data_IF_854454426218
#
_entry.id   IF_854454426218
#
_cell.length_a   1.000
_cell.length_b   1.000
_cell.length_c   1.000
_cell.angle_alpha   90.00
_cell.angle_beta   90.00
_cell.angle_gamma   90.00
#
_symmetry.space_group_name_H-M   'P 1'
#
loop_
_entity.id
_entity.type
_entity.pdbx_description
1 polymer ?
#
# COMPACT_ATOMS: atom_id res chain seq x y z
N UNK A 1 -30.41 21.61 -2.83
CA UNK A 1 -29.45 20.52 -2.64
C UNK A 1 -28.22 21.09 -2.34
N UNK A 2 -27.90 20.45 -1.12
CA UNK A 2 -26.43 20.81 -0.31
C UNK A 2 -25.43 20.61 -1.35
N UNK A 3 -24.61 21.55 -1.54
CA UNK A 3 -23.10 21.37 -2.61
C UNK A 3 -22.37 20.05 -2.16
N UNK A 4 -22.55 19.27 -2.58
CA UNK A 4 -21.99 18.08 -2.89
C UNK A 4 -20.28 18.05 -3.21
N UNK A 5 -19.48 17.37 -2.36
CA UNK A 5 -18.27 18.02 -2.09
C UNK A 5 -17.74 16.06 -3.28
N UNK A 6 -16.58 17.31 -4.40
CA UNK A 6 -16.60 16.48 -5.50
C UNK A 6 -14.76 16.76 -5.80
N UNK A 7 -14.03 16.01 -5.95
CA UNK A 7 -12.36 15.78 -6.19
C UNK A 7 -12.53 16.98 -7.50
N UNK A 8 -11.50 18.05 -7.68
CA UNK A 8 -11.36 19.21 -8.04
C UNK A 8 -10.61 18.86 -9.44
N UNK A 9 -10.32 17.95 -9.76
CA UNK A 9 -9.77 17.39 -10.79
C UNK A 9 -9.69 15.64 -11.23
N UNK A 10 -10.04 15.24 -12.40
CA UNK A 10 -9.64 13.80 -12.81
C UNK A 10 -8.46 13.31 -11.79
N UNK A 11 -7.31 14.29 -11.93
CA UNK A 11 -6.25 14.13 -11.55
C UNK A 11 -6.10 13.73 -9.75
N UNK A 12 -6.78 14.54 -9.12
CA UNK A 12 -7.34 14.63 -7.95
C UNK A 12 -7.75 13.03 -7.21
N UNK A 13 -9.07 12.78 -8.22
CA UNK A 13 -9.26 11.14 -7.77
C UNK A 13 -8.23 10.24 -7.92
N UNK A 14 -7.05 10.43 -9.47
CA UNK A 14 -6.50 9.26 -9.24
C UNK A 14 -5.43 9.01 -8.45
N UNK A 15 -4.85 10.88 -8.09
CA UNK A 15 -3.95 10.41 -6.88
C UNK A 15 -4.43 10.01 -5.39
N UNK A 16 -5.66 10.19 -5.37
CA UNK A 16 -6.15 9.87 -3.91
C UNK A 16 -6.47 8.22 -4.08
N UNK A 17 -6.68 7.86 -5.43
CA UNK A 17 -7.04 5.95 -5.83
C UNK A 17 -5.87 5.53 -5.78
N UNK A 18 -4.53 6.06 -5.95
CA UNK A 18 -3.14 5.41 -5.79
C UNK A 18 -2.80 5.66 -4.32
N UNK A 19 -3.08 6.61 -3.83
CA UNK A 19 -2.86 6.71 -2.12
C UNK A 19 -3.39 5.87 -1.50
N UNK A 20 -4.51 5.22 -2.27
CA UNK A 20 -5.49 4.13 -1.40
C UNK A 20 -4.90 2.65 -1.96
N UNK A 21 -4.59 2.74 -3.54
CA UNK A 21 -4.01 1.13 -3.25
C UNK A 21 -2.71 0.98 -3.37
N UNK A 22 -1.39 1.96 -3.26
CA UNK A 22 -0.23 1.78 -3.10
C UNK A 22 0.00 2.13 -1.49
N UNK A 23 -0.13 1.10 -0.52
CA UNK A 23 0.26 0.90 0.56
C UNK A 23 1.69 -0.14 0.98
N UNK A 24 1.64 -0.40 2.06
CA UNK A 24 2.90 -0.41 2.82
C UNK A 24 2.81 -2.06 2.10
N UNK A 25 2.24 -2.78 1.87
CA UNK A 25 1.92 -3.80 1.32
C UNK A 25 3.03 -4.11 -0.21
N UNK A 26 2.68 -2.73 -0.67
CA UNK A 26 3.86 -2.74 -2.11
C UNK A 26 5.20 -2.68 -2.09
N UNK A 27 5.74 -2.58 -0.54
CA UNK A 27 6.84 -1.96 -0.26
C UNK A 27 7.68 -2.88 0.70
N UNK A 28 6.84 -3.46 1.79
CA UNK A 28 7.16 -4.77 2.37
C UNK A 28 7.34 -6.65 2.31
N UNK A 29 5.69 -6.76 1.23
CA UNK A 29 5.32 -7.68 1.69
C UNK A 29 5.54 -8.31 -0.71
N UNK A 30 4.97 -7.08 -1.11
CA UNK A 30 5.34 -7.75 -2.53
C UNK A 30 6.77 -8.15 -2.86
N UNK A 31 8.07 -8.16 -2.50
CA UNK A 31 9.07 -8.02 -2.59
C UNK A 31 9.86 -9.65 -2.20
N UNK A 32 9.49 -9.50 -0.91
CA UNK A 32 9.45 -10.89 -0.44
C UNK A 32 8.13 -12.32 -1.21
N UNK A 33 7.25 -12.01 -1.37
CA UNK A 33 6.18 -13.07 -2.29
C UNK A 33 6.68 -12.65 -3.72
N UNK A 34 6.65 -12.22 -4.13
CA UNK A 34 8.02 -12.55 -5.44
C UNK A 34 8.73 -13.42 -5.51
N UNK A 35 9.76 -13.20 -4.59
CA UNK A 35 10.93 -13.75 -3.92
C UNK A 35 10.64 -15.18 -3.83
N UNK A 36 9.86 -15.35 -2.58
CA UNK A 36 9.28 -16.83 -2.22
C UNK A 36 8.61 -17.60 -3.24
N UNK A 37 7.98 -17.33 -4.16
CA UNK A 37 7.21 -17.93 -5.17
C UNK A 37 8.01 -17.84 -6.64
N UNK A 38 9.25 -18.69 -6.74
CA UNK A 38 10.00 -18.00 -8.17
C UNK A 38 10.20 -16.80 -9.30
N UNK A 39 10.22 -15.97 -8.23
CA UNK A 39 10.41 -14.22 -8.62
C UNK A 39 10.19 -14.00 -10.12
N UNK A 40 10.13 -13.98 -11.13
CA UNK A 40 9.82 -13.50 -12.04
C UNK A 40 8.74 -14.58 -12.54
N UNK A 41 8.63 -15.74 -12.33
CA UNK A 41 7.56 -16.70 -12.63
C UNK A 41 6.17 -16.30 -11.52
N UNK A 42 6.27 -15.56 -10.59
CA UNK A 42 4.72 -15.57 -10.21
C UNK A 42 4.46 -14.05 -10.24
N UNK A 43 4.97 -13.29 -11.22
CA UNK A 43 4.78 -11.96 -11.59
C UNK A 43 3.70 -12.24 -13.11
N UNK A 44 3.78 -13.35 -13.69
CA UNK A 44 2.77 -14.06 -15.05
C UNK A 44 1.16 -13.80 -14.25
N UNK A 45 1.31 -14.80 -13.43
CA UNK A 45 -0.31 -15.03 -12.32
C UNK A 45 -0.48 -13.80 -11.94
N UNK A 46 0.44 -13.09 -11.31
CA UNK A 46 -0.39 -11.35 -10.35
C UNK A 46 -0.77 -10.78 -11.13
N UNK A 47 0.11 -10.65 -12.52
CA UNK A 47 -0.89 -9.88 -13.82
C UNK A 47 -1.63 -10.03 -14.25
N UNK A 48 -1.61 -11.58 -14.50
CA UNK A 48 -2.93 -12.25 -15.07
C UNK A 48 -4.00 -11.90 -14.16
N UNK A 49 -4.26 -11.85 -12.53
CA UNK A 49 -5.34 -11.46 -11.50
C UNK A 49 -5.63 -9.67 -11.62
N UNK A 50 -4.44 -9.20 -11.72
CA UNK A 50 -4.48 -7.72 -12.42
C UNK A 50 -5.77 -7.87 -12.88
N UNK A 51 -5.70 -8.23 -14.25
CA UNK A 51 -6.61 -7.91 -15.30
C UNK A 51 -7.87 -9.03 -15.42
N UNK A 52 -8.06 -10.17 -14.57
CA UNK A 52 -9.08 -11.00 -14.63
C UNK A 52 -10.00 -10.71 -12.85
N UNK A 53 -9.54 -9.99 -12.53
CA UNK A 53 -9.86 -10.04 -11.02
C UNK A 53 -9.86 -8.90 -10.80
N UNK A 54 -8.84 -7.94 -10.17
CA UNK A 54 -8.89 -6.91 -9.39
C UNK A 54 -9.48 -5.50 -10.37
N UNK A 55 -8.54 -5.61 -11.71
CA UNK A 55 -9.67 -4.42 -12.21
C UNK A 55 -11.29 -4.43 -12.25
N UNK A 56 -11.86 -5.47 -13.11
CA UNK A 56 -13.04 -5.57 -13.04
C UNK A 56 -13.86 -5.55 -11.88
N UNK A 57 -13.25 -5.62 -10.93
CA UNK A 57 -13.81 -5.24 -9.20
C UNK A 57 -13.67 -3.99 -9.23
N UNK A 58 -12.65 -3.20 -9.18
CA UNK A 58 -12.20 -2.14 -9.28
C UNK A 58 -13.37 -1.08 -10.02
N UNK A 59 -13.38 -1.94 -11.13
CA UNK A 59 -14.33 -0.72 -12.36
C UNK A 59 -15.95 -1.17 -11.66
N UNK A 60 -16.06 -2.03 -11.36
CA UNK A 60 -17.58 -2.23 -10.45
C UNK A 60 -17.62 -1.32 -9.38
N UNK A 61 -16.90 -1.16 -8.21
CA UNK A 61 -16.95 -0.67 -6.90
C UNK A 61 -16.95 1.05 -7.39
N UNK A 62 -16.64 1.26 -8.42
CA UNK A 62 -16.35 3.26 -9.20
C UNK A 62 -17.58 3.27 -9.62
N UNK A 63 -18.42 2.46 -10.31
CA UNK A 63 -19.53 2.16 -11.28
C UNK A 63 -20.58 1.96 -9.93
N UNK A 64 -20.63 1.22 -8.71
CA UNK A 64 -21.81 1.09 -7.81
C UNK A 64 -21.26 2.78 -6.66
N UNK A 65 -20.48 2.88 -6.81
CA UNK A 65 -20.60 4.41 -5.56
C UNK A 65 -20.24 5.41 -6.36
N UNK A 66 -20.49 5.75 -8.01
CA UNK A 66 -20.58 6.87 -8.80
C UNK A 66 -21.73 6.70 -9.00
N UNK A 67 -22.85 5.48 -9.21
CA UNK A 67 -24.51 5.47 -9.60
C UNK A 67 -25.12 6.28 -8.01
N UNK A 68 -24.58 5.25 -6.94
CA UNK A 68 -25.49 4.87 -5.60
C UNK A 68 -25.63 6.13 -5.32
N UNK A 69 -24.11 7.29 -5.38
CA UNK A 69 -23.85 8.45 -4.58
C UNK A 69 -24.17 8.02 -3.15
N UNK A 70 -23.73 7.31 -2.71
CA UNK A 70 -23.60 5.96 -1.14
C UNK A 70 -22.63 5.52 -0.92
N UNK A 71 -21.84 5.88 0.52
CA UNK A 71 -21.24 5.05 1.01
C UNK A 71 -21.27 3.40 0.84
N UNK A 72 -20.79 2.46 1.25
CA UNK A 72 -20.58 1.21 0.90
C UNK A 72 -22.20 0.11 1.29
N UNK A 73 -22.43 0.80 2.74
CA UNK A 73 -23.78 0.23 3.19
C UNK A 73 -25.07 0.25 2.32
N UNK A 74 -24.97 1.84 2.11
CA UNK A 74 -26.29 2.00 1.49
C UNK A 74 -26.24 2.05 -0.20
N UNK A 75 -25.16 1.56 -0.77
CA UNK A 75 -24.73 1.27 -1.79
C UNK A 75 -25.98 -0.16 -2.60
N UNK A 76 -24.72 -1.06 -1.52
CA UNK A 76 -26.01 -2.20 -1.59
C UNK A 76 -27.19 -2.29 -1.33
N UNK A 77 -27.79 -1.07 -0.07
CA UNK A 77 -29.23 -1.06 0.22
C UNK A 77 -29.82 -0.50 -0.97
N UNK A 78 -29.20 0.10 -1.62
CA UNK A 78 -29.84 1.26 -3.31
C UNK A 78 -29.67 0.31 -4.37
N UNK A 79 -28.86 -0.63 -4.65
CA UNK A 79 -28.89 -1.21 -6.14
C UNK A 79 -29.28 -2.84 -6.41
N UNK A 80 -29.43 -3.24 -4.33
CA UNK A 80 -30.00 -4.25 -4.90
C UNK A 80 -31.16 -4.81 -3.69
N UNK A 81 -31.60 -4.01 -2.68
CA UNK A 81 -32.55 -3.48 -1.93
C UNK A 81 -32.37 -3.70 -0.18
N UNK A 82 -32.98 -3.20 0.24
CA UNK A 82 -32.75 -2.48 1.94
C UNK A 82 -32.20 -3.80 2.47
N UNK A 83 -32.97 -5.17 2.23
CA UNK A 83 -32.70 -6.42 2.90
C UNK A 83 -31.18 -7.04 2.57
N UNK A 84 -29.79 -6.51 1.44
CA UNK A 84 -29.11 -6.94 1.36
C UNK A 84 -28.11 -5.55 2.32
N UNK A 85 -28.50 -4.45 2.52
CA UNK A 85 -27.12 -3.64 3.66
C UNK A 85 -26.34 -4.43 4.33
N UNK A 86 -26.62 -5.54 4.81
CA UNK A 86 -25.75 -6.30 5.83
C UNK A 86 -24.97 -6.62 4.90
N UNK A 87 -24.87 -6.82 3.58
CA UNK A 87 -23.37 -7.31 2.77
C UNK A 87 -22.52 -6.28 2.97
N UNK A 88 -23.02 -5.27 2.39
CA UNK A 88 -22.20 -3.93 2.50
C UNK A 88 -21.66 -3.59 4.35
N UNK A 89 -22.24 -3.85 4.82
CA UNK A 89 -22.37 -3.78 6.37
C UNK A 89 -21.11 -5.25 6.70
N UNK A 90 -21.14 -6.28 6.33
CA UNK A 90 -19.66 -7.54 6.27
C UNK A 90 -18.79 -6.39 5.62
N UNK A 91 -18.80 -5.97 5.03
CA UNK A 91 -17.68 -4.98 4.26
C UNK A 91 -16.67 -4.04 5.04
N UNK A 92 -17.87 -3.13 5.41
CA UNK A 92 -17.78 -1.89 6.40
C UNK A 92 -16.70 -2.58 8.10
N UNK A 93 -17.18 -3.92 8.09
CA UNK A 93 -16.65 -4.40 9.71
C UNK A 93 -15.40 -4.71 9.31
N UNK A 94 -15.35 -5.57 8.21
CA UNK A 94 -13.93 -5.95 7.70
C UNK A 94 -13.23 -4.92 7.36
N UNK A 95 -13.08 -4.19 6.93
CA UNK A 95 -12.25 -2.72 6.31
C UNK A 95 -11.61 -2.09 7.56
N UNK A 96 -12.85 -1.28 8.49
CA UNK A 96 -12.52 -1.39 9.86
C UNK A 96 -11.66 -1.85 10.80
N UNK A 97 -11.75 -3.11 11.13
CA UNK A 97 -10.88 -4.05 11.43
C UNK A 97 -9.43 -4.03 10.87
N UNK A 98 -9.47 -4.00 9.94
CA UNK A 98 -8.18 -3.52 9.23
C UNK A 98 -7.10 -2.12 9.37
N UNK A 99 -8.39 -0.84 9.41
CA UNK A 99 -8.07 -0.01 9.96
C UNK A 99 -7.12 -0.13 11.55
N UNK A 100 -7.99 -0.43 12.16
CA UNK A 100 -7.26 -0.50 13.79
C UNK A 100 -6.01 -1.28 13.48
N UNK A 101 -5.03 -2.30 12.90
CA UNK A 101 -4.03 -2.59 13.07
C UNK A 101 -2.91 -1.48 12.21
N UNK A 102 -3.75 -1.09 10.87
CA UNK A 102 -3.15 -0.49 9.64
C UNK A 102 -2.73 1.03 10.01
N UNK A 103 -3.57 1.58 11.53
CA UNK A 103 -2.77 2.97 12.04
C UNK A 103 -1.10 2.65 13.02
N UNK A 104 -1.70 1.59 13.62
CA UNK A 104 0.06 1.13 14.56
C UNK A 104 1.30 0.72 13.21
N UNK A 105 0.93 0.03 12.45
CA UNK A 105 1.71 -0.07 11.01
C UNK A 105 2.17 1.55 10.66
N UNK A 106 1.23 2.48 10.21
CA UNK A 106 1.73 4.12 9.90
C UNK A 106 2.45 4.16 11.06
N UNK A 107 2.17 4.12 12.19
CA UNK A 107 3.13 4.55 13.24
C UNK A 107 4.24 4.16 13.63
N UNK A 108 4.66 2.48 13.12
CA UNK A 108 6.01 1.99 12.90
C UNK A 108 6.73 2.99 11.69
N UNK A 109 6.18 3.08 10.66
CA UNK A 109 6.92 3.63 9.43
C UNK A 109 7.32 5.25 9.87
N UNK A 110 6.75 6.08 10.43
CA UNK A 110 6.90 7.42 11.50
C UNK A 110 8.00 7.58 12.31
N UNK A 111 8.24 6.05 13.40
CA UNK A 111 9.18 5.87 13.80
C UNK A 111 10.23 6.14 13.37
N UNK A 112 10.46 4.58 12.71
CA UNK A 112 11.69 4.23 11.67
C UNK A 112 12.10 5.55 11.09
N UNK A 113 11.46 6.29 10.32
CA UNK A 113 11.46 7.36 9.61
C UNK A 113 12.46 8.56 10.04
N UNK A 114 12.24 8.56 11.35
CA UNK A 114 12.59 9.39 12.31
C UNK A 114 13.57 9.23 12.70
N UNK A 115 13.79 7.86 13.00
CA UNK A 115 15.08 7.35 13.76
C UNK A 115 16.24 7.34 12.67
N UNK A 116 15.96 6.57 11.42
CA UNK A 116 16.29 7.07 10.29
C UNK A 116 17.57 7.73 10.26
N UNK A 117 16.70 9.32 10.38
CA UNK A 117 16.99 10.11 9.65
C UNK A 117 17.98 10.93 11.36
N UNK A 118 17.85 10.51 12.04
CA UNK A 118 18.60 11.01 13.76
C UNK A 118 19.71 9.94 13.81
N UNK A 119 20.35 8.57 12.89
CA UNK A 119 20.69 7.69 13.09
C UNK A 119 20.88 6.89 13.87
N UNK A 120 19.65 7.09 14.81
CA UNK A 120 19.28 6.04 16.14
C UNK A 120 19.35 4.95 16.08
N UNK A 121 19.61 4.10 15.58
CA UNK A 121 19.24 2.79 15.55
C UNK A 121 20.77 2.38 15.86
N UNK A 122 20.71 2.79 17.17
CA UNK A 122 22.08 1.95 17.92
C UNK A 122 21.65 0.49 18.61
N UNK A 123 23.28 -0.42 18.70
CA UNK A 123 22.93 -2.05 18.31
C UNK A 123 22.82 -2.66 17.66
N UNK A 124 22.21 -3.67 17.84
CA UNK A 124 21.82 -4.68 16.34
C UNK A 124 19.95 -4.01 16.29
N UNK A 125 19.63 -3.73 15.02
CA UNK A 125 18.33 -3.51 14.52
C UNK A 125 17.17 -4.50 14.91
N UNK A 126 17.49 -5.91 15.56
CA UNK A 126 16.91 -6.73 15.32
C UNK A 126 15.98 -6.52 17.26
N UNK A 127 17.18 -6.00 17.77
CA UNK A 127 17.25 -6.04 19.15
C UNK A 127 16.35 -4.41 19.37
N UNK A 128 16.97 -3.49 18.56
CA UNK A 128 16.09 -2.24 18.42
C UNK A 128 14.47 -2.26 18.04
N UNK A 129 14.22 -3.11 17.09
CA UNK A 129 12.91 -3.83 16.63
C UNK A 129 12.39 -4.41 18.58
N UNK A 130 12.62 -5.20 18.90
CA UNK A 130 12.00 -6.03 20.38
C UNK A 130 11.97 -4.89 21.15
N UNK A 131 13.03 -4.24 21.14
CA UNK A 131 12.32 -2.94 22.48
C UNK A 131 11.50 -1.64 21.83
N UNK A 132 11.22 -1.92 20.63
CA UNK A 132 10.25 -0.72 20.69
C UNK A 132 8.86 -1.53 20.44
N UNK A 133 8.91 -2.25 19.73
CA UNK A 133 7.68 -3.11 19.32
C UNK A 133 6.93 -3.61 21.21
N UNK A 134 7.96 -4.27 21.56
CA UNK A 134 7.33 -4.85 22.92
C UNK A 134 7.43 -3.56 24.10
N UNK A 135 7.67 -2.24 23.76
CA UNK A 135 7.78 -1.14 24.59
C UNK A 135 6.07 -0.72 24.68
N UNK A 136 4.92 -0.05 25.64
CA UNK A 136 3.79 -0.24 25.49
C UNK A 136 3.74 1.68 25.20
N UNK A 137 4.76 2.49 25.53
CA UNK A 137 4.51 3.98 25.01
C UNK A 137 4.59 4.31 23.86
N UNK A 138 5.90 3.76 23.15
CA UNK A 138 5.90 4.36 21.78
C UNK A 138 5.54 4.09 20.78
N UNK A 139 5.24 2.53 20.70
CA UNK A 139 3.91 2.30 19.37
C UNK A 139 2.23 3.25 19.71
N UNK A 140 2.16 3.12 21.06
CA UNK A 140 1.21 3.79 20.93
C UNK A 140 0.57 5.54 21.15
N UNK A 141 2.24 5.96 21.46
CA UNK A 141 2.61 7.26 20.73
C UNK A 141 2.48 7.56 19.48
N UNK A 142 3.34 6.77 18.69
CA UNK A 142 3.21 6.77 17.14
C UNK A 142 1.88 6.46 16.13
N UNK A 143 1.36 5.34 17.38
CA UNK A 143 -0.22 5.18 16.89
C UNK A 143 -1.18 6.48 16.52
N UNK A 144 -0.99 7.03 17.88
CA UNK A 144 -1.83 8.16 18.03
C UNK A 144 -1.69 9.45 17.33
N UNK A 145 -0.22 9.63 17.21
CA UNK A 145 0.49 10.59 15.91
C UNK A 145 -0.50 10.00 14.18
N UNK A 146 -0.02 9.21 14.09
CA UNK A 146 -0.92 8.67 12.66
C UNK A 146 -2.53 8.96 12.57
N UNK A 147 -2.96 8.48 13.13
CA UNK A 147 -4.73 8.55 13.51
C UNK A 147 -4.70 10.27 13.69
N UNK A 148 -4.18 11.25 14.30
CA UNK A 148 -4.12 12.62 14.70
C UNK A 148 -3.65 13.27 12.71
N UNK A 149 -2.63 12.58 12.15
CA UNK A 149 -2.50 12.92 11.14
C UNK A 149 -3.50 12.75 9.87
N UNK A 150 -3.62 11.59 10.29
CA UNK A 150 -5.13 11.15 9.16
C UNK A 150 -6.33 12.09 9.36
N UNK A 151 -7.09 12.12 11.10
CA UNK A 151 -7.99 12.58 11.34
C UNK A 151 -7.93 13.91 10.67
N UNK A 152 -7.07 14.69 10.78
CA UNK A 152 -6.44 16.02 10.49
C UNK A 152 -6.65 16.49 8.97
N UNK A 153 -6.05 15.49 8.45
CA UNK A 153 -6.62 15.45 7.22
C UNK A 153 -8.12 15.35 6.40
N UNK A 154 -8.58 14.40 6.84
CA UNK A 154 -10.08 14.14 6.62
C UNK A 154 -11.01 14.96 7.16
N UNK A 155 -10.60 15.97 8.18
CA UNK A 155 -11.33 17.26 9.03
C UNK A 155 -11.51 18.40 7.93
N UNK A 156 -10.51 18.54 6.47
CA UNK A 156 -10.69 19.46 5.67
C UNK A 156 -11.25 18.73 4.43
N UNK A 157 -11.77 17.54 4.42
CA UNK A 157 -12.87 17.52 3.37
C UNK A 157 -12.26 17.01 2.44
N UNK A 158 -12.64 16.37 1.47
CA UNK A 158 -12.04 15.49 -0.22
C UNK A 158 -11.03 16.78 -0.60
N UNK A 159 -11.43 17.67 -1.08
CA UNK A 159 -10.48 18.61 -1.84
C UNK A 159 -8.82 19.04 -1.08
N UNK A 160 -9.67 20.00 0.18
CA UNK A 160 -8.54 20.65 0.83
C UNK A 160 -7.99 19.71 1.59
N UNK A 161 -8.26 18.17 2.42
CA UNK A 161 -7.30 17.71 2.87
C UNK A 161 -6.69 16.34 1.80
N UNK A 162 -7.79 15.15 1.57
CA UNK A 162 -7.72 14.15 1.07
C UNK A 162 -6.73 14.40 -0.54
N UNK A 163 -7.48 14.85 -1.42
CA UNK A 163 -6.78 15.71 -2.93
C UNK A 163 -5.26 15.92 -2.65
N UNK A 164 -5.35 16.72 -1.81
CA UNK A 164 -4.34 17.79 -2.07
C UNK A 164 -2.94 17.19 -0.96
N UNK A 165 -3.33 16.42 -0.06
CA UNK A 165 -2.58 15.34 0.29
C UNK A 165 -1.82 14.51 -0.30
N UNK A 166 -2.80 14.00 -1.05
CA UNK A 166 -2.52 12.82 -2.16
C UNK A 166 -1.56 13.08 -3.43
N UNK A 167 -1.55 14.54 -3.56
CA UNK A 167 -1.29 15.40 -4.56
C UNK A 167 0.01 15.64 -4.42
N UNK A 168 0.71 15.65 -2.99
CA UNK A 168 2.06 15.52 -2.81
C UNK A 168 2.72 14.22 -2.45
N UNK A 169 2.44 13.18 -1.26
CA UNK A 169 2.49 12.28 -0.88
C UNK A 169 2.75 10.93 -2.02
N UNK A 170 1.94 11.27 -3.23
CA UNK A 170 1.92 9.97 -4.46
C UNK A 170 2.84 10.28 -5.14
N UNK A 171 3.29 11.24 -5.83
CA UNK A 171 4.59 11.75 -6.77
C UNK A 171 5.93 11.70 -5.75
N UNK A 172 5.55 12.00 -4.21
CA UNK A 172 7.02 11.78 -3.69
C UNK A 172 7.44 10.63 -3.39
N UNK A 173 6.80 9.61 -3.19
CA UNK A 173 6.54 8.42 -2.97
C UNK A 173 6.91 7.51 -4.38
N UNK A 174 6.66 7.65 -5.35
CA UNK A 174 7.10 7.41 -6.74
C UNK A 174 8.43 7.53 -6.71
N UNK A 175 8.74 8.97 -6.91
CA UNK A 175 10.43 9.56 -7.05
C UNK A 175 11.23 8.92 -6.21
N UNK A 176 10.74 8.49 -4.57
CA UNK A 176 11.84 7.84 -3.78
C UNK A 176 12.06 6.43 -4.36
N UNK A 177 10.94 6.15 -4.59
CA UNK A 177 11.47 4.61 -4.96
C UNK A 177 11.92 4.63 -6.35
N UNK A 178 12.33 5.63 -7.32
CA UNK A 178 12.78 5.18 -8.36
C UNK A 178 14.36 5.96 -7.96
N UNK A 179 14.22 6.68 -6.95
CA UNK A 179 15.85 6.67 -6.60
C UNK A 179 16.16 5.88 -5.91
N UNK A 180 15.83 4.86 -5.04
CA UNK A 180 15.89 3.75 -4.41
C UNK A 180 16.65 2.55 -5.05
N UNK A 181 15.37 2.59 -6.43
CA UNK A 181 15.88 1.55 -7.99
C UNK A 181 17.32 1.73 -8.24
N UNK A 182 17.21 3.08 -8.88
CA UNK A 182 18.31 3.59 -8.98
C UNK A 182 19.96 2.97 -8.32
N UNK A 183 19.49 3.22 -6.92
CA UNK A 183 20.70 2.38 -6.12
C UNK A 183 20.87 1.31 -5.88
N UNK A 184 19.70 0.38 -5.72
CA UNK A 184 19.76 -0.66 -6.13
C UNK A 184 20.43 -1.45 -7.35
N UNK A 185 20.00 -0.98 -8.37
CA UNK A 185 20.88 -1.70 -9.65
C UNK A 185 21.61 -1.22 -10.15
N UNK A 186 23.17 0.12 -9.06
CA UNK A 186 24.12 0.57 -9.52
C UNK A 186 25.00 -0.33 -8.31
N UNK A 187 24.26 -1.02 -7.28
CA UNK A 187 24.99 -2.09 -6.64
C UNK A 187 26.14 -3.08 -7.54
N UNK A 188 27.34 -3.25 -7.01
CA UNK A 188 28.15 -4.50 -7.57
C UNK A 188 27.19 -6.04 -7.46
N UNK A 189 26.66 -7.12 -8.62
CA UNK A 189 26.48 -8.17 -8.13
C UNK A 189 25.02 -7.62 -8.09
N UNK A 190 23.99 -6.91 -8.19
CA UNK A 190 22.40 -6.28 -8.75
C UNK A 190 21.98 -7.10 -9.36
N UNK A 191 22.81 -7.53 -10.46
CA UNK A 191 22.75 -8.24 -11.84
C UNK A 191 21.65 -9.61 -11.26
N UNK A 192 22.53 -10.24 -10.32
CA UNK A 192 21.71 -11.60 -9.63
C UNK A 192 20.33 -11.60 -9.50
N UNK A 193 20.17 -10.19 -8.77
CA UNK A 193 18.52 -10.21 -8.04
C UNK A 193 17.76 -10.03 -9.59
N UNK A 194 18.01 -8.94 -10.23
CA UNK A 194 17.48 -8.63 -11.83
C UNK A 194 17.44 -9.79 -12.24
N UNK A 195 17.95 -10.77 -12.38
CA UNK A 195 17.71 -11.95 -13.13
C UNK A 195 17.10 -12.70 -12.31
N UNK A 196 16.88 -12.52 -11.07
CA UNK A 196 15.96 -13.53 -10.52
C UNK A 196 14.52 -13.00 -10.21
N UNK A 197 14.26 -11.59 -10.55
CA UNK A 197 13.07 -10.72 -10.57
C UNK A 197 12.52 -11.15 -12.18
N UNK A 198 13.51 -11.43 -12.95
CA UNK A 198 12.96 -10.55 -14.46
C UNK A 198 13.15 -12.10 -15.59
N UNK A 199 13.70 -12.78 -15.23
CA UNK A 199 14.22 -14.33 -15.75
C UNK A 199 13.09 -15.83 -15.42
N UNK A 200 12.22 -15.56 -15.99
CA UNK A 200 11.12 -16.86 -15.23
C UNK A 200 11.79 -19.13 -15.31
N UNK A 201 12.01 -18.97 -14.37
CA UNK A 201 11.38 -20.61 -14.04
C UNK A 201 9.98 -20.51 -14.04
N UNK A 202 9.66 -21.25 -14.98
CA UNK A 202 8.03 -21.65 -15.87
C UNK A 202 8.01 -23.34 -15.23
N UNK A 203 9.23 -23.67 -14.55
CA UNK A 203 8.53 -25.10 -13.54
C UNK A 203 7.62 -24.61 -12.21
N UNK A 204 7.80 -22.95 -11.45
CA UNK A 204 7.20 -22.60 -10.49
C UNK A 204 5.67 -22.70 -11.02
N UNK A 205 5.48 -22.15 -12.07
CA UNK A 205 3.85 -22.35 -12.33
C UNK A 205 3.36 -23.76 -12.55
N UNK A 206 3.85 -24.48 -12.32
CA UNK A 206 3.17 -25.86 -11.86
C UNK A 206 2.58 -25.96 -10.46
N UNK A 207 2.97 -24.83 -9.52
CA UNK A 207 3.02 -25.20 -8.22
C UNK A 207 1.38 -24.12 -8.01
N UNK A 208 0.44 -24.93 -7.53
CA UNK A 208 -0.71 -24.45 -6.96
C UNK A 208 -0.07 -22.79 -5.92
N UNK A 209 0.38 -22.91 -5.39
CA UNK A 209 0.90 -22.12 -4.14
C UNK A 209 0.98 -20.81 -5.11
N UNK A 210 2.31 -20.52 -6.00
CA UNK A 210 2.51 -19.43 -6.81
C UNK A 210 1.29 -18.64 -7.09
N UNK A 211 0.08 -19.44 -7.55
CA UNK A 211 -1.39 -18.89 -8.08
C UNK A 211 -1.85 -18.06 -7.11
N UNK A 212 -2.03 -19.08 -6.11
CA UNK A 212 -2.64 -18.51 -4.72
C UNK A 212 -1.93 -17.39 -3.96
N UNK A 213 -0.63 -17.45 -3.87
CA UNK A 213 0.21 -15.72 -3.54
C UNK A 213 -0.44 -14.66 -4.60
N UNK A 214 -0.11 -15.08 -5.97
CA UNK A 214 -0.03 -14.10 -6.72
C UNK A 214 -1.96 -13.70 -6.32
N UNK A 215 -2.62 -14.34 -6.54
CA UNK A 215 -4.18 -14.02 -6.27
C UNK A 215 -4.33 -13.39 -4.96
N UNK A 216 -4.03 -13.59 -4.14
CA UNK A 216 -4.09 -12.67 -2.12
C UNK A 216 -3.13 -11.62 -2.73
N UNK A 217 -2.04 -11.64 -3.22
CA UNK A 217 -1.05 -10.26 -3.63
C UNK A 217 -1.98 -9.68 -4.75
N UNK A 218 -2.66 -9.42 -5.59
CA UNK A 218 -3.10 -8.60 -6.36
C UNK A 218 -4.30 -8.36 -5.56
N UNK A 219 -5.32 -9.17 -4.59
CA UNK A 219 -6.49 -8.77 -4.29
C UNK A 219 -6.06 -7.97 -2.92
N UNK A 220 -4.94 -8.19 -1.96
CA UNK A 220 -4.76 -7.23 -0.74
C UNK A 220 -3.70 -5.97 -1.43
N UNK A 221 -2.84 -5.96 -2.49
CA UNK A 221 -2.74 -4.33 -3.02
C UNK A 221 -3.40 -3.60 -3.62
N UNK A 222 -4.36 -3.95 -4.81
CA UNK A 222 -5.20 -2.90 -5.10
C UNK A 222 -6.59 -2.36 -4.42
N UNK A 223 -6.74 -2.76 -3.12
CA UNK A 223 -7.94 -2.82 -2.18
C UNK A 223 -9.29 -3.28 -3.10
N UNK A 224 -9.09 -3.83 -3.86
CA UNK A 224 -10.33 -4.52 -4.78
C UNK A 224 -11.80 -5.29 -3.47
N UNK A 225 -12.78 -4.44 -3.44
CA UNK A 225 -13.70 -5.08 -2.97
C UNK A 225 -13.86 -5.04 -1.27
N UNK A 226 -12.98 -3.91 -1.32
CA UNK A 226 -12.58 -3.74 0.07
C UNK A 226 -13.83 -1.80 0.34
N UNK A 227 -14.94 -1.57 -0.69
CA UNK A 227 -15.73 -0.64 -0.61
C UNK A 227 -14.45 0.87 -0.75
N UNK A 228 -13.57 1.09 0.00
CA UNK A 228 -13.00 2.02 0.25
C UNK A 228 -12.72 2.58 -1.25
N UNK A 229 -12.37 2.34 -2.79
CA UNK A 229 -12.76 2.89 -3.84
C UNK A 229 -14.21 3.17 -4.24
N UNK A 230 -15.06 2.30 -4.11
CA UNK A 230 -16.63 2.92 -3.60
C UNK A 230 -17.18 3.92 -3.24
N UNK A 231 -16.48 4.05 -1.69
CA UNK A 231 -16.61 5.45 -1.28
C UNK A 231 -15.90 6.55 -1.76
N UNK A 232 -14.34 6.68 -2.43
CA UNK A 232 -14.28 7.43 -3.45
C UNK A 232 -15.03 7.94 -4.65
N UNK A 233 -15.64 6.73 -4.99
CA UNK A 233 -16.21 6.61 -6.48
C UNK A 233 -17.67 7.88 -5.98
N UNK A 234 -18.13 8.04 -5.21
CA UNK A 234 -18.90 9.09 -4.12
C UNK A 234 -18.64 10.73 -4.76
N UNK A 235 -17.76 10.88 -4.69
CA UNK A 235 -17.02 12.24 -4.86
C UNK A 235 -16.27 12.22 -6.04
N UNK A 236 -16.82 11.05 -7.50
CA UNK A 236 -16.84 11.42 -8.92
C UNK A 236 -17.11 12.50 -9.49
N UNK A 237 -16.91 13.06 -10.48
CA UNK A 237 -17.58 13.71 -11.74
C UNK A 237 -18.36 13.06 -12.24
N UNK A 238 -19.52 13.74 -12.66
CA UNK A 238 -20.84 13.15 -13.86
C UNK A 238 -19.70 12.23 -15.08
N UNK A 239 -18.78 13.26 -15.99
CA UNK A 239 -17.87 12.57 -16.68
C UNK A 239 -16.40 11.90 -16.69
N UNK A 240 -16.30 11.47 -14.97
CA UNK A 240 -15.05 10.76 -15.12
C UNK A 240 -15.30 9.11 -15.73
N UNK A 241 -13.84 8.96 -16.78
CA UNK A 241 -14.31 7.51 -16.49
C UNK A 241 -13.99 6.70 -16.06
N UNK A 242 -14.84 6.32 -15.61
CA UNK A 242 -14.65 4.75 -15.07
C UNK A 242 -13.62 3.95 -15.05
N UNK A 243 -13.68 3.47 -16.53
CA UNK A 243 -12.92 2.27 -16.71
C UNK A 243 -11.30 2.79 -16.52
N UNK A 244 -11.31 3.39 -17.47
CA UNK A 244 -9.67 4.02 -17.43
C UNK A 244 -9.26 4.83 -16.43
N UNK A 245 -9.86 5.03 -15.15
CA UNK A 245 -9.60 5.67 -14.24
C UNK A 245 -9.08 4.75 -12.83
N UNK A 246 -10.08 3.17 -13.25
CA UNK A 246 -9.86 1.75 -12.52
C UNK A 246 -8.60 1.58 -12.97
N UNK A 247 -7.90 0.99 -14.51
CA UNK A 247 -6.97 0.82 -15.13
C UNK A 247 -5.44 1.58 -14.62
N UNK A 248 -5.78 3.07 -14.78
CA UNK A 248 -4.46 3.69 -14.22
C UNK A 248 -4.06 3.41 -12.87
N UNK A 249 -5.21 3.15 -11.71
CA UNK A 249 -5.01 3.26 -10.57
C UNK A 249 -4.43 1.68 -10.07
N UNK A 250 -5.04 1.10 -10.89
CA UNK A 250 -4.45 -0.58 -11.05
C UNK A 250 -2.95 -0.73 -11.34
N UNK A 251 -2.88 -0.36 -12.36
CA UNK A 251 -1.39 -0.72 -13.13
C UNK A 251 -0.05 0.56 -12.10
N UNK A 252 -0.84 1.53 -11.68
CA UNK A 252 0.11 2.44 -10.83
C UNK A 252 0.54 2.12 -9.53
N UNK A 253 -0.39 0.95 -8.86
CA UNK A 253 -0.52 0.34 -7.79
C UNK A 253 0.65 -1.21 -8.20
N UNK A 254 0.28 -2.17 -9.36
CA UNK A 254 1.75 -2.73 -9.54
C UNK A 254 3.01 -2.12 -9.85
N UNK A 255 3.26 -0.95 -10.81
CA UNK A 255 4.19 -0.26 -10.67
C UNK A 255 4.71 0.34 -9.58
N UNK A 256 4.04 0.58 -8.93
CA UNK A 256 4.51 0.61 -7.16
C UNK A 256 5.64 -0.32 -6.56
N UNK A 257 4.72 -1.26 -6.84
CA UNK A 257 5.11 -3.20 -6.31
C UNK A 257 6.77 -3.74 -7.10
N UNK A 258 6.27 -3.38 -8.53
CA UNK A 258 7.87 -3.79 -8.96
C UNK A 258 8.69 -2.65 -8.91
N UNK A 259 8.38 -1.43 -8.65
CA UNK A 259 9.42 -0.66 -8.08
C UNK A 259 10.30 -0.68 -6.88
N UNK A 260 9.30 -1.18 -6.05
CA UNK A 260 9.90 -1.61 -4.32
C UNK A 260 10.51 -2.81 -4.48
N UNK A 261 10.02 -3.78 -5.28
CA UNK A 261 10.80 -5.09 -5.70
C UNK A 261 11.64 -5.38 -6.10
N UNK A 262 12.39 -3.67 -7.75
CA UNK A 262 13.52 -3.30 -7.72
C UNK A 262 14.33 -2.82 -6.54
N UNK A 263 14.08 -1.92 -6.00
CA UNK A 263 14.69 -1.39 -4.74
C UNK A 263 15.22 -2.50 -3.66
N UNK A 264 14.34 -3.59 -3.24
CA UNK A 264 14.43 -4.51 -2.44
C UNK A 264 15.40 -5.70 -2.36
N UNK A 265 15.22 -6.80 -3.66
CA UNK A 265 15.46 -7.93 -4.38
C UNK A 265 16.83 -7.45 -4.48
N UNK A 266 17.37 -6.73 -5.22
CA UNK A 266 18.90 -6.94 -6.59
C UNK A 266 19.90 -6.52 -4.80
N UNK A 267 18.83 -5.32 -4.13
CA UNK A 267 20.04 -4.95 -2.87
C UNK A 267 20.35 -6.08 -2.07
N UNK A 268 19.12 -6.81 -1.79
CA UNK A 268 19.89 -8.25 -0.86
C UNK A 268 20.50 -9.22 -1.83
N UNK A 269 20.09 -8.99 -2.43
CA UNK A 269 20.73 -10.36 -3.41
C UNK A 269 22.58 -10.08 -3.75
N UNK A 270 22.44 -8.63 -4.37
CA UNK A 270 24.05 -7.87 -4.08
C UNK A 270 24.65 -8.12 -2.91
N UNK A 271 24.27 -7.89 -1.71
CA UNK A 271 24.95 -8.09 -0.81
C UNK A 271 25.11 -9.40 -0.06
N UNK A 272 24.54 -10.54 -0.27
CA UNK A 272 24.59 -11.48 0.29
C UNK A 272 24.38 -12.81 -0.94
N UNK A 273 24.37 -13.86 -0.23
CA UNK A 273 24.72 -15.09 -1.05
C UNK A 273 22.81 -15.44 -1.31
N UNK A 274 22.59 -16.65 -2.24
CA UNK A 274 21.74 -16.30 -3.15
C UNK A 274 20.79 -17.28 -1.66
N UNK A 275 21.63 -18.25 -0.98
CA UNK A 275 20.65 -18.52 0.30
C UNK A 275 20.23 -17.95 1.38
N UNK A 276 21.08 -16.92 1.47
CA UNK A 276 20.51 -15.82 2.63
C UNK A 276 19.50 -14.57 2.55
N UNK A 277 20.12 -14.36 1.17
CA UNK A 277 18.86 -13.35 0.26
C UNK A 277 17.47 -13.96 0.67
N UNK A 278 17.54 -15.21 0.02
CA UNK A 278 15.98 -15.78 0.11
C UNK A 278 15.36 -16.13 1.63
N UNK A 279 16.42 -16.29 2.40
CA UNK A 279 16.58 -16.76 4.22
C UNK A 279 15.56 -15.06 4.42
N UNK A 280 16.07 -13.91 4.25
CA UNK A 280 16.17 -12.73 4.28
C UNK A 280 14.44 -12.06 4.17
N UNK A 281 14.08 -12.88 2.70
CA UNK A 281 13.07 -12.34 1.95
C UNK A 281 12.35 -13.31 3.00
N UNK A 282 12.35 -14.69 3.57
CA UNK A 282 11.17 -15.39 4.30
C UNK A 282 11.19 -15.04 5.77
N UNK A 283 11.80 -13.59 6.21
CA UNK A 283 11.80 -13.11 7.74
C UNK A 283 10.53 -12.65 8.23
N UNK A 284 9.49 -12.59 6.90
CA UNK A 284 8.14 -11.31 7.03
C UNK A 284 8.24 -10.83 6.84
N UNK A 285 6.81 -9.52 6.83
CA UNK A 285 6.99 -8.12 6.41
C UNK A 285 7.72 -7.18 7.71
N UNK A 286 7.54 -7.67 8.76
CA UNK A 286 8.11 -6.87 10.01
C UNK A 286 9.62 -7.08 9.94
N UNK A 287 10.13 -8.36 10.04
CA UNK A 287 11.48 -8.81 9.74
C UNK A 287 12.33 -8.43 8.43
N UNK A 288 11.80 -8.44 7.68
CA UNK A 288 12.38 -7.93 6.52
C UNK A 288 12.66 -6.33 6.44
N UNK A 289 11.32 -5.67 6.88
CA UNK A 289 11.38 -4.44 6.50
C UNK A 289 12.13 -3.27 8.03
N UNK A 290 11.71 -3.84 9.33
CA UNK A 290 12.06 -3.04 10.55
C UNK A 290 13.67 -3.99 11.10
N UNK A 291 14.08 -5.22 10.44
CA UNK A 291 15.75 -5.65 11.00
C UNK A 291 16.17 -5.70 9.51
N UNK A 292 16.09 -6.27 8.62
CA UNK A 292 17.09 -6.62 7.69
C UNK A 292 17.24 -5.37 6.83
N UNK A 293 16.22 -4.35 6.43
CA UNK A 293 16.65 -3.78 5.51
C UNK A 293 17.95 -2.14 6.42
N UNK A 294 17.64 -2.24 7.67
CA UNK A 294 18.28 -1.06 8.22
C UNK A 294 19.63 -1.97 7.89
N UNK A 295 19.95 -3.40 8.34
CA UNK A 295 21.03 -4.18 8.23
C UNK A 295 21.61 -3.78 7.06
N UNK A 296 20.93 -4.58 6.14
CA UNK A 296 21.33 -4.02 4.45
C UNK A 296 22.01 -2.90 4.29
N UNK A 297 21.22 -1.63 4.41
CA UNK A 297 21.62 -0.43 4.50
C UNK A 297 22.86 0.34 4.73
N UNK A 298 22.91 -0.43 6.09
CA UNK A 298 24.67 -0.40 6.72
C UNK A 298 25.67 -0.65 5.62
N UNK A 299 25.26 -1.89 5.27
CA UNK A 299 26.41 -2.45 4.05
C UNK A 299 26.57 -1.27 3.10
N UNK A 300 25.49 -0.63 2.81
CA UNK A 300 24.88 -0.01 1.16
C UNK A 300 26.19 1.41 1.17
N UNK A 301 27.07 1.43 -0.33
CA UNK A 301 27.65 2.97 0.60
C UNK A 301 26.78 4.20 -0.04
N UNK A 302 26.51 5.21 1.18
CA UNK A 302 25.57 5.89 1.36
C UNK A 302 24.24 5.61 1.96
N UNK A 303 24.43 4.60 2.61
CA UNK A 303 23.16 3.71 2.93
C UNK A 303 22.54 4.89 3.78
N UNK A 304 23.32 5.97 4.76
CA UNK A 304 22.89 6.90 5.81
C UNK A 304 21.57 7.99 5.22
N UNK A 305 21.59 7.85 4.22
CA UNK A 305 20.97 8.67 3.06
C UNK A 305 19.91 7.70 2.56
N UNK A 306 19.96 6.56 2.41
CA UNK A 306 19.36 5.74 1.21
C UNK A 306 18.00 5.08 2.39
N UNK A 307 18.30 4.91 3.64
CA UNK A 307 17.64 4.75 4.63
C UNK A 307 16.72 5.16 4.82
N UNK A 308 16.69 6.59 5.63
CA UNK A 308 15.50 7.56 5.66
C UNK A 308 15.04 7.68 4.60
N UNK A 309 15.35 7.28 3.13
CA UNK A 309 14.41 8.24 1.81
C UNK A 309 13.45 6.41 1.95
N UNK A 310 14.08 5.27 2.01
CA UNK A 310 13.00 4.12 2.12
C UNK A 310 12.00 4.41 3.09
N UNK A 311 12.17 4.55 3.98
CA UNK A 311 10.78 4.75 5.63
C UNK A 311 10.29 5.80 5.19
N UNK A 312 10.81 6.98 4.65
CA UNK A 312 9.96 7.89 4.16
C UNK A 312 9.33 7.96 3.08
N UNK A 313 8.98 7.10 2.01
CA UNK A 313 8.23 6.54 1.38
C UNK A 313 7.54 5.39 1.63
N UNK A 314 7.46 4.37 2.64
CA UNK A 314 6.74 3.75 3.65
C UNK A 314 5.83 4.52 4.22
N UNK A 315 6.20 5.79 5.09
CA UNK A 315 5.52 6.17 5.74
C UNK A 315 4.62 7.14 4.26
N UNK A 316 4.91 7.41 3.41
CA UNK A 316 4.31 8.41 2.64
C UNK A 316 2.96 7.38 1.82
N UNK A 317 3.56 5.85 1.63
CA UNK A 317 2.36 4.61 1.47
C UNK A 317 1.44 4.43 2.27
N UNK A 318 2.17 4.38 3.52
CA UNK A 318 1.09 4.15 4.77
C UNK A 318 0.50 5.24 4.93
N UNK A 319 0.49 6.20 5.02
CA UNK A 319 -0.04 7.28 5.34
C UNK A 319 -1.22 7.29 4.36
N UNK A 320 -0.68 7.75 2.85
CA UNK A 320 -1.99 7.48 1.98
C UNK A 320 -3.06 6.64 1.84
N UNK A 321 -2.82 5.14 2.34
CA UNK A 321 -3.90 4.64 2.12
C UNK A 321 -4.42 4.65 3.88
N UNK A 322 -3.76 5.09 5.14
CA UNK A 322 -4.49 5.20 5.90
C UNK A 322 -5.58 6.36 5.75
N UNK A 323 -5.29 7.83 5.11
CA UNK A 323 -6.78 8.84 4.72
C UNK A 323 -7.59 8.07 4.26
N UNK A 324 -7.52 7.19 3.43
CA UNK A 324 -8.22 6.84 2.59
C UNK A 324 -9.59 5.24 3.67
N UNK A 325 -8.83 4.87 4.44
CA UNK A 325 -9.64 4.22 5.15
C UNK A 325 -10.53 5.18 6.54
N UNK A 326 -9.43 5.87 7.37
CA UNK A 326 -10.10 7.03 8.00
C UNK A 326 -11.16 7.65 7.59
N UNK A 327 -11.24 7.81 5.52
CA UNK A 327 -12.36 8.47 4.97
C UNK A 327 -13.50 7.24 5.02
N UNK A 328 -13.01 6.06 4.28
CA UNK A 328 -14.48 4.94 4.33
C UNK A 328 -15.16 5.02 5.62
N UNK A 329 -14.24 4.60 6.76
CA UNK A 329 -15.23 4.71 8.16
C UNK A 329 -15.81 6.20 8.30
N UNK A 330 -15.58 7.32 8.09
CA UNK A 330 -16.28 8.61 8.32
C UNK A 330 -17.10 8.62 7.03
N UNK A 331 -16.93 8.12 5.82
CA UNK A 331 -18.54 8.41 5.08
C UNK A 331 -19.63 7.36 5.64
N UNK A 332 -19.05 6.17 6.47
CA UNK A 332 -20.24 5.12 6.84
C UNK A 332 -21.01 6.21 7.80
N UNK A 333 -20.09 6.66 8.91
CA UNK A 333 -20.78 7.59 9.80
C UNK A 333 -21.66 8.44 9.94
N UNK A 334 -21.02 9.64 8.04
CA UNK A 334 -21.94 10.48 7.99
C UNK A 334 -23.02 10.09 7.12
N UNK A 335 -23.26 8.90 6.33
CA UNK A 335 -24.16 7.99 5.90
C UNK A 335 -25.35 7.83 6.12
N UNK A 336 -24.82 7.54 7.62
CA UNK A 336 -25.80 6.91 9.10
C UNK A 336 -26.28 7.89 9.93
N UNK A 337 -25.73 8.96 9.78
CA UNK A 337 -26.09 10.56 10.31
C UNK A 337 -25.77 10.76 11.08
N UNK A 338 -24.47 10.12 11.82
CA UNK A 338 -23.72 10.68 12.98
C UNK A 338 -23.14 11.31 13.06
N UNK A 339 -22.48 11.63 11.89
CA UNK A 339 -21.88 13.25 12.07
C UNK A 339 -22.14 14.03 10.56
#
# INVERSE_FOLDING_TARGET
MANRETFSSRWGLILAGLGLAVGTGNLWRFPRIAAQNGGAAFLIPWVIFLFMWSLPLMIAEFGIGRGTRRGVIGSFAKLIGPRYAWMGGFIAVTTIMVLFYYTVVTGWALKYFIVAVTGGIEGSPDAYWTAYSHSIWQPVFFHLISVGIGAFIIQRGVVHGIERANRVLIPVLFSLLIVAVIRSVTLPGADRGLEFLFNPDLSALKSHKTWLEALTQSAWSTGAGWGMLLTYATYMRRNDDVVLNASTIGLGDNSASLLAGMAIVPTTFALLSNEDALAVMASGNEGLTFIWIPQLFALVPGGQVFLPLFFLALFCAALSTLIAMIEFATRILMDGGCV
#
